data_IF_122820649255
#
_entry.id   IF_122820649255
#
_cell.length_a   1.000
_cell.length_b   1.000
_cell.length_c   1.000
_cell.angle_alpha   90.00
_cell.angle_beta   90.00
_cell.angle_gamma   90.00
#
_symmetry.space_group_name_H-M   'P 1'
#
loop_
_entity.id
_entity.type
_entity.pdbx_description
1 polymer ?
#
# COMPACT_ATOMS: atom_id res chain seq x y z
N UNK A 1 -19.05 -5.54 -5.63
CA UNK A 1 -17.86 -5.07 -4.77
C UNK A 1 -18.08 -4.88 -3.21
N UNK A 2 -17.32 -5.81 -2.44
CA UNK A 2 -17.22 -6.17 -1.25
C UNK A 2 -16.45 -4.53 -0.28
N UNK A 3 -17.52 -4.54 0.83
CA UNK A 3 -17.24 -3.35 1.54
C UNK A 3 -15.26 -2.73 1.89
N UNK A 4 -14.66 -3.85 2.00
CA UNK A 4 -13.08 -3.53 2.46
C UNK A 4 -12.47 -2.97 1.27
N UNK A 5 -12.58 -3.77 0.10
CA UNK A 5 -12.33 -3.64 -1.48
C UNK A 5 -12.27 -2.77 -1.61
N UNK A 6 -13.71 -2.00 -1.69
CA UNK A 6 -13.93 -0.84 -1.62
C UNK A 6 -13.34 0.29 -1.46
N UNK A 7 -13.17 0.24 0.08
CA UNK A 7 -12.33 1.27 0.93
C UNK A 7 -10.92 1.18 0.46
N UNK A 8 -10.29 0.22 0.15
CA UNK A 8 -9.01 0.22 -0.24
C UNK A 8 -8.67 1.05 -1.58
N UNK A 9 -9.51 0.00 -2.43
CA UNK A 9 -9.54 0.99 -3.94
C UNK A 9 -9.57 2.58 -3.92
N UNK A 10 -10.31 3.04 -2.44
CA UNK A 10 -10.88 4.60 -2.80
C UNK A 10 -9.70 5.53 -1.82
N UNK A 11 -9.03 4.73 -0.77
CA UNK A 11 -7.99 5.11 -0.04
C UNK A 11 -6.61 5.11 -1.05
N UNK A 12 -6.26 4.53 -1.78
CA UNK A 12 -5.29 4.42 -2.71
C UNK A 12 -5.67 5.28 -3.94
N UNK A 13 -6.66 5.49 -4.44
CA UNK A 13 -6.89 6.31 -5.35
C UNK A 13 -6.98 7.78 -4.70
N UNK A 14 -7.48 8.23 -3.31
CA UNK A 14 -7.41 9.36 -2.73
C UNK A 14 -5.84 10.23 -2.65
N UNK A 15 -4.62 8.70 -2.02
CA UNK A 15 -3.55 8.99 -1.54
C UNK A 15 -2.92 9.13 -3.03
N UNK A 16 -3.03 8.83 -4.03
CA UNK A 16 -2.23 8.73 -5.44
C UNK A 16 -3.10 10.17 -5.73
N UNK A 17 -4.35 10.48 -5.50
CA UNK A 17 -4.52 12.36 -6.18
C UNK A 17 -3.29 13.02 -5.15
N UNK A 18 -3.28 12.88 -4.20
CA UNK A 18 -2.80 13.70 -3.05
C UNK A 18 -0.85 13.82 -3.30
N UNK A 19 -0.75 12.91 -3.51
CA UNK A 19 0.64 12.41 -3.35
C UNK A 19 1.09 13.37 -4.81
N UNK A 20 0.30 13.16 -6.06
CA UNK A 20 0.41 12.96 -7.37
C UNK A 20 -0.05 14.95 -7.75
N UNK A 21 -0.64 15.32 -7.14
CA UNK A 21 -0.62 16.91 -7.20
C UNK A 21 0.09 17.52 -6.45
N UNK A 22 1.29 16.96 -5.30
CA UNK A 22 1.90 17.44 -4.89
C UNK A 22 0.95 18.18 -2.94
N UNK A 23 -0.18 18.29 -2.95
CA UNK A 23 -1.01 18.35 -1.56
C UNK A 23 0.02 17.67 -0.64
N UNK A 24 0.43 16.37 -0.76
CA UNK A 24 0.99 15.54 0.35
C UNK A 24 2.14 15.27 -0.32
N UNK A 25 3.55 15.56 0.12
CA UNK A 25 4.50 15.50 -0.42
C UNK A 25 4.64 13.56 -0.32
N UNK A 26 5.00 12.78 -1.88
CA UNK A 26 5.17 11.10 -1.42
C UNK A 26 5.68 10.64 -0.61
N UNK A 27 7.46 11.07 -0.38
CA UNK A 27 8.32 10.86 0.53
C UNK A 27 7.89 11.31 1.71
N UNK A 28 6.56 11.76 2.11
CA UNK A 28 6.45 11.51 3.30
C UNK A 28 5.54 10.62 3.83
N UNK A 29 5.02 9.81 2.95
CA UNK A 29 4.07 8.74 3.52
C UNK A 29 5.18 7.26 2.95
N UNK A 30 5.66 7.64 1.82
CA UNK A 30 7.05 6.50 1.93
C UNK A 30 7.43 5.37 3.00
N UNK A 31 8.47 4.18 2.38
CA UNK A 31 8.78 3.30 3.25
C UNK A 31 10.61 3.84 2.82
N UNK A 32 10.84 4.49 4.30
CA UNK A 32 12.56 4.68 3.87
C UNK A 32 13.42 3.99 4.79
N UNK A 33 14.03 2.74 4.86
CA UNK A 33 14.28 2.15 5.74
C UNK A 33 15.88 2.33 6.43
N UNK A 34 16.15 3.05 5.62
CA UNK A 34 17.51 3.78 6.35
C UNK A 34 17.17 4.67 7.09
N UNK A 35 15.70 5.35 6.98
CA UNK A 35 15.28 6.45 7.87
C UNK A 35 14.29 6.26 9.13
N UNK A 36 13.77 4.78 8.60
CA UNK A 36 12.41 4.23 9.81
C UNK A 36 12.49 4.86 11.04
N UNK A 37 13.76 5.27 11.99
CA UNK A 37 13.72 5.66 13.36
C UNK A 37 12.71 7.16 13.10
N UNK A 38 13.01 7.43 11.91
CA UNK A 38 12.40 9.20 11.93
C UNK A 38 11.15 9.09 11.25
N UNK A 39 10.57 8.44 9.94
CA UNK A 39 9.56 8.35 9.85
C UNK A 39 8.62 6.76 10.13
N UNK A 40 8.28 6.10 10.97
CA UNK A 40 8.31 4.95 11.33
C UNK A 40 6.80 4.41 10.78
N UNK A 41 5.95 5.63 10.96
CA UNK A 41 4.25 4.98 9.96
C UNK A 41 4.77 4.61 8.71
N UNK A 42 5.95 4.98 7.73
CA UNK A 42 6.21 4.41 6.71
C UNK A 42 5.96 2.93 6.42
N UNK A 43 6.00 2.24 7.35
CA UNK A 43 5.69 0.68 7.40
C UNK A 43 4.48 0.52 7.01
N UNK A 44 3.57 1.43 6.80
CA UNK A 44 1.94 1.20 7.16
C UNK A 44 1.39 2.15 5.88
N UNK A 45 2.38 3.43 5.62
CA UNK A 45 1.53 4.39 4.73
C UNK A 45 2.22 4.21 3.40
N UNK A 46 3.32 3.78 3.37
CA UNK A 46 3.59 3.29 1.84
C UNK A 46 2.99 2.05 1.27
N UNK A 47 2.23 1.15 1.73
CA UNK A 47 1.24 0.35 1.13
C UNK A 47 0.30 1.26 0.09
N UNK A 48 -0.02 2.54 0.36
CA UNK A 48 -0.91 3.31 0.00
C UNK A 48 -0.39 4.44 -1.30
N UNK A 49 0.90 4.31 -1.01
CA UNK A 49 1.29 5.22 -2.05
C UNK A 49 2.33 4.55 -3.38
N UNK A 50 1.60 5.51 -4.71
CA UNK A 50 2.14 4.78 -5.55
C UNK A 50 2.93 5.88 -6.78
N UNK A 51 4.23 5.40 -7.50
CA UNK A 51 5.39 6.09 -8.07
C UNK A 51 4.62 6.82 -9.34
N UNK A 52 3.27 6.49 -9.81
CA UNK A 52 3.02 6.70 -11.21
C UNK A 52 1.67 6.11 -11.94
N UNK A 53 1.03 6.50 -12.16
CA UNK A 53 -0.46 5.87 -12.98
C UNK A 53 -0.33 4.74 -13.47
N UNK A 54 0.50 4.20 -14.07
CA UNK A 54 0.45 2.86 -14.32
C UNK A 54 0.79 1.95 -13.24
N UNK A 55 1.80 2.23 -12.14
CA UNK A 55 1.62 1.68 -10.83
C UNK A 55 0.57 1.40 -10.15
N UNK A 56 -0.15 2.66 -10.07
CA UNK A 56 -1.60 2.80 -9.24
C UNK A 56 -2.42 1.45 -10.12
N UNK A 57 -2.83 1.59 -11.03
CA UNK A 57 -3.48 1.05 -12.18
C UNK A 57 -3.65 -0.64 -12.05
N UNK A 58 -2.57 -0.97 -12.45
CA UNK A 58 -1.83 -2.52 -12.24
C UNK A 58 -2.77 -3.41 -10.36
N UNK A 59 -1.97 -2.44 -9.45
CA UNK A 59 -2.30 -2.64 -8.48
C UNK A 59 -3.74 -2.62 -7.82
N UNK A 60 -4.25 -1.57 -8.39
CA UNK A 60 -5.77 -1.58 -8.24
C UNK A 60 -7.00 -2.94 -9.54
N UNK A 61 -6.20 -3.22 -10.63
CA UNK A 61 -6.69 -3.84 -11.20
C UNK A 61 -6.53 -5.65 -10.58
N UNK A 62 -5.71 -5.84 -9.85
CA UNK A 62 -5.13 -7.02 -9.04
C UNK A 62 -5.99 -6.63 -7.71
N UNK A 63 -6.56 -6.14 -6.98
CA UNK A 63 -7.26 -5.60 -5.98
C UNK A 63 -8.99 -5.54 -6.01
N UNK A 64 -9.19 -4.99 -7.46
CA UNK A 64 -10.10 -5.39 -8.00
C UNK A 64 -10.76 -6.48 -8.42
N UNK A 65 -9.91 -7.64 -8.79
CA UNK A 65 -10.06 -8.93 -9.40
C UNK A 65 -9.82 -10.23 -8.47
N UNK A 66 -8.96 -10.03 -7.64
CA UNK A 66 -8.83 -11.01 -6.47
C UNK A 66 -9.37 -10.24 -5.08
N UNK A 67 -9.12 -9.14 -4.86
CA UNK A 67 -10.10 -8.41 -3.94
C UNK A 67 -10.76 -9.05 -3.04
N UNK A 68 -12.11 -9.02 -4.14
CA UNK A 68 -13.44 -9.61 -3.66
C UNK A 68 -13.76 -11.21 -3.05
N UNK A 69 -12.89 -11.87 -3.92
CA UNK A 69 -13.26 -13.26 -3.40
C UNK A 69 -12.33 -13.62 -2.44
N UNK A 70 -11.55 -13.37 -2.07
CA UNK A 70 -10.47 -13.52 -0.86
C UNK A 70 -11.39 -12.73 0.52
N UNK A 71 -11.93 -11.70 -0.09
CA UNK A 71 -13.12 -11.13 1.17
C UNK A 71 -13.84 -11.67 1.32
N UNK A 72 -14.32 -12.48 0.70
CA UNK A 72 -15.72 -13.32 0.42
C UNK A 72 -15.51 -14.27 1.25
N UNK A 73 -14.48 -15.10 1.02
CA UNK A 73 -13.71 -16.76 1.39
C UNK A 73 -13.37 -16.27 2.85
N UNK A 74 -12.71 -15.49 3.11
CA UNK A 74 -11.60 -15.25 4.58
C UNK A 74 -12.99 -14.26 5.31
N UNK A 75 -13.63 -13.59 5.12
CA UNK A 75 -14.57 -12.45 5.86
C UNK A 75 -13.56 -11.03 5.65
N UNK A 76 -14.48 -10.29 6.50
CA UNK A 76 -13.77 -8.39 6.10
C UNK A 76 -12.43 -8.58 7.05
N UNK A 77 -12.59 -9.02 8.73
CA UNK A 77 -11.47 -9.04 9.14
C UNK A 77 -10.47 -9.64 9.22
N UNK A 78 -10.17 -10.98 8.32
CA UNK A 78 -9.26 -11.93 8.03
C UNK A 78 -8.71 -10.85 6.93
N UNK A 79 -9.47 -10.63 5.84
CA UNK A 79 -9.05 -9.76 4.78
C UNK A 79 -8.27 -8.53 4.97
N UNK A 80 -8.36 -7.80 6.07
CA UNK A 80 -7.85 -6.77 6.21
C UNK A 80 -6.64 -7.29 7.02
N UNK A 81 -6.39 -8.38 8.01
CA UNK A 81 -5.56 -8.72 8.65
C UNK A 81 -4.57 -9.47 7.25
N UNK A 82 -5.00 -10.09 6.51
CA UNK A 82 -3.84 -10.47 5.03
C UNK A 82 -3.46 -8.95 4.62
N UNK A 83 -4.09 -8.30 4.50
CA UNK A 83 -3.44 -6.94 3.51
C UNK A 83 -2.43 -6.35 4.27
N UNK A 84 -2.71 -6.47 5.65
CA UNK A 84 -1.88 -5.61 6.60
C UNK A 84 -0.24 -6.42 6.66
N UNK A 85 -0.88 -7.69 7.04
CA UNK A 85 0.00 -8.72 6.98
C UNK A 85 1.26 -9.22 5.80
N UNK A 86 0.36 -8.92 4.45
CA UNK A 86 1.31 -8.79 3.10
C UNK A 86 2.37 -7.71 3.55
N UNK A 87 1.60 -6.37 3.47
CA UNK A 87 2.78 -5.33 3.82
C UNK A 87 3.12 -5.18 4.71
N UNK A 88 3.45 -5.70 5.97
CA UNK A 88 4.18 -6.09 7.14
C UNK A 88 5.19 -6.53 6.34
N UNK A 89 4.97 -7.14 6.09
CA UNK A 89 6.17 -8.37 4.92
C UNK A 89 6.68 -8.26 4.13
N UNK A 90 6.30 -7.29 3.08
CA UNK A 90 7.11 -6.60 2.28
C UNK A 90 7.70 -5.34 2.82
N UNK A 91 7.37 -4.55 3.52
CA UNK A 91 8.19 -4.03 4.67
C UNK A 91 9.62 -4.38 5.30
N UNK A 92 9.49 -5.39 6.07
CA UNK A 92 10.38 -6.58 6.28
C UNK A 92 11.60 -6.27 5.61
N UNK A 93 11.03 -7.36 3.82
CA UNK A 93 11.51 -7.44 3.13
C UNK A 93 12.44 -6.55 2.72
N UNK A 94 11.74 -5.27 2.89
CA UNK A 94 12.77 -4.04 2.47
C UNK A 94 13.53 -3.71 2.93
N UNK A 95 13.81 -3.65 4.79
CA UNK A 95 14.67 -3.77 5.49
C UNK A 95 15.96 -4.35 5.14
N UNK A 96 15.45 -5.52 4.59
CA UNK A 96 16.66 -6.46 4.49
C UNK A 96 17.40 -6.59 2.76
N UNK A 97 16.30 -6.61 2.12
CA UNK A 97 17.15 -6.14 0.40
C UNK A 97 17.22 -4.48 -0.13
N UNK A 98 16.72 -4.03 0.33
CA UNK A 98 16.07 -2.65 -0.37
C UNK A 98 16.44 -1.24 0.75
N UNK A 99 17.10 -1.36 1.37
CA UNK A 99 17.66 -0.65 2.94
C UNK A 99 17.96 1.20 2.11
N UNK A 100 18.30 0.74 1.29
CA UNK A 100 18.86 2.52 0.83
C UNK A 100 17.88 3.34 -0.16
N UNK A 101 16.63 2.37 -0.61
CA UNK A 101 15.73 2.85 -1.97
C UNK A 101 14.06 3.31 -1.16
N UNK A 102 13.70 3.92 -1.59
CA UNK A 102 12.13 4.19 -1.08
C UNK A 102 11.62 3.30 -1.50
N UNK A 103 10.47 2.84 -1.04
CA UNK A 103 9.69 1.67 -1.29
C UNK A 103 8.28 2.26 -1.05
N UNK A 104 7.15 2.28 -2.83
CA UNK A 104 6.15 2.22 -2.09
C UNK A 104 5.30 1.26 -2.64
N UNK A 105 3.81 1.22 -2.80
CA UNK A 105 3.17 0.42 -3.30
C UNK A 105 2.99 -0.91 -2.50
N UNK A 106 0.99 -1.22 -2.88
CA UNK A 106 0.60 -2.49 -1.77
C UNK A 106 0.74 -3.57 -3.04
N UNK A 107 2.01 -3.82 -3.43
CA UNK A 107 2.14 -4.73 -4.36
C UNK A 107 2.16 -6.04 -3.77
N UNK A 108 2.63 -6.33 -2.37
CA UNK A 108 3.47 -7.06 -1.46
C UNK A 108 2.00 -8.27 -0.99
#
# INVERSE_FOLDING_TARGET
MTPWVRRLLIANVVVFLLTSTGTVPGGLLALYPAAFLLQPWGVFTYMFVHANFMHILFNMIGLFFFGPRLELQLGGRSFLNLYLLSGLGGAAFSFLFARNYPVVGASG
#
